data_IF_395307991370
#
_entry.id   IF_395307991370
#
_cell.length_a   1.000
_cell.length_b   1.000
_cell.length_c   1.000
_cell.angle_alpha   90.00
_cell.angle_beta   90.00
_cell.angle_gamma   90.00
#
_symmetry.space_group_name_H-M   'P 1'
#
loop_
_entity.id
_entity.type
_entity.pdbx_description
1 polymer ?
#
# COMPACT_ATOMS: atom_id res chain seq x y z
N UNK A 1 39.04 22.86 27.64
CA UNK A 1 38.63 22.07 26.88
C UNK A 1 36.86 22.43 26.01
N UNK A 2 36.70 22.81 25.41
CA UNK A 2 35.21 23.33 24.99
C UNK A 2 34.46 21.97 23.93
N UNK A 3 33.40 21.74 25.54
CA UNK A 3 31.67 21.10 24.85
C UNK A 3 31.42 22.01 24.19
N UNK A 4 31.09 21.89 22.73
CA UNK A 4 29.89 22.03 22.19
C UNK A 4 30.18 22.14 20.76
N UNK A 5 30.18 20.56 20.09
CA UNK A 5 29.52 19.89 19.19
C UNK A 5 28.36 20.55 18.33
N UNK A 6 28.20 21.71 17.97
CA UNK A 6 26.74 22.43 17.40
C UNK A 6 26.46 21.46 16.48
N UNK A 7 25.27 20.67 16.13
CA UNK A 7 24.58 20.50 15.29
C UNK A 7 24.53 18.75 15.01
N UNK A 8 23.98 18.24 15.98
CA UNK A 8 23.24 16.68 14.99
C UNK A 8 22.82 17.29 13.74
N UNK A 9 23.74 16.94 12.59
CA UNK A 9 22.11 16.74 11.67
C UNK A 9 21.13 16.05 11.51
N UNK A 10 20.65 16.33 12.06
CA UNK A 10 19.43 15.73 11.61
C UNK A 10 18.97 16.54 10.18
N UNK A 11 19.70 16.30 9.43
CA UNK A 11 18.65 16.10 8.11
C UNK A 11 17.63 15.65 7.69
N UNK A 12 16.55 16.10 8.43
CA UNK A 12 15.07 16.42 8.41
C UNK A 12 15.28 16.72 6.65
N UNK A 13 15.48 15.43 6.33
CA UNK A 13 14.70 15.28 4.85
C UNK A 13 13.90 16.25 4.44
N UNK A 14 13.78 17.40 4.69
CA UNK A 14 12.74 18.55 4.50
C UNK A 14 12.22 17.80 3.41
N UNK A 15 11.24 16.75 2.87
CA UNK A 15 10.72 16.55 2.16
C UNK A 15 9.80 18.26 1.64
N UNK A 16 9.35 18.92 0.78
CA UNK A 16 9.44 20.14 0.85
C UNK A 16 7.95 19.70 0.80
N UNK A 17 7.38 20.77 1.22
CA UNK A 17 5.61 20.50 1.82
C UNK A 17 5.19 20.24 0.60
N UNK A 18 5.81 21.19 -0.85
CA UNK A 18 5.12 20.49 -1.69
C UNK A 18 5.25 19.28 -2.59
N UNK A 19 6.57 18.63 -2.11
CA UNK A 19 6.33 17.03 -1.85
C UNK A 19 5.88 16.29 -1.65
N UNK A 20 5.43 16.73 -0.06
CA UNK A 20 4.78 16.16 0.51
C UNK A 20 3.19 15.51 0.07
N UNK A 21 2.87 17.06 0.06
CA UNK A 21 1.60 16.98 -0.64
C UNK A 21 1.17 16.32 -1.95
N UNK A 22 2.27 16.53 -3.05
CA UNK A 22 2.13 15.68 -4.16
C UNK A 22 2.50 14.28 -3.88
N UNK A 23 3.27 13.76 -3.02
CA UNK A 23 3.04 12.11 -2.44
C UNK A 23 1.95 11.66 -1.97
N UNK A 24 1.23 12.61 -1.01
CA UNK A 24 -0.35 12.09 -0.01
C UNK A 24 -1.10 12.27 -1.28
N UNK A 25 -1.13 13.29 -2.46
CA UNK A 25 -2.25 13.11 -3.33
C UNK A 25 -2.13 11.83 -4.39
N UNK A 26 -0.34 11.43 -4.22
CA UNK A 26 -0.76 10.30 -5.49
C UNK A 26 -1.26 8.81 -4.42
N UNK A 27 -0.67 9.01 -3.31
CA UNK A 27 -1.88 8.02 -2.41
C UNK A 27 -3.16 7.71 -2.56
N UNK A 28 -3.58 8.90 -2.08
CA UNK A 28 -5.05 9.25 -2.24
C UNK A 28 -5.07 8.42 -2.95
N UNK A 29 -5.15 8.72 -4.06
CA UNK A 29 -5.75 8.69 -5.54
C UNK A 29 -5.62 7.24 -5.63
N UNK A 30 -4.66 6.49 -5.44
CA UNK A 30 -4.51 5.10 -5.14
C UNK A 30 -5.69 4.57 -4.79
N UNK A 31 -5.38 4.92 -3.12
CA UNK A 31 -6.12 4.77 -2.57
C UNK A 31 -7.96 5.01 -2.84
N UNK A 32 -8.18 5.95 -3.64
CA UNK A 32 -9.54 6.42 -4.28
C UNK A 32 -10.14 5.19 -5.27
N UNK A 33 -9.28 5.16 -5.99
CA UNK A 33 -8.90 3.67 -6.99
C UNK A 33 -9.15 2.21 -6.55
N UNK A 34 -8.54 2.00 -5.26
CA UNK A 34 -8.32 0.94 -4.55
C UNK A 34 -10.14 0.88 -4.32
N UNK A 35 -10.37 1.78 -3.35
CA UNK A 35 -11.39 1.89 -2.91
C UNK A 35 -13.03 1.83 -3.97
N UNK A 36 -12.50 1.77 -5.05
CA UNK A 36 -13.40 1.45 -5.73
C UNK A 36 -13.37 0.44 -6.24
N UNK A 37 -12.59 -0.55 -5.99
CA UNK A 37 -13.03 -2.31 -5.89
C UNK A 37 -13.84 -2.54 -4.72
N UNK A 38 -14.44 -3.64 -5.17
CA UNK A 38 -14.69 -4.19 -3.90
C UNK A 38 -14.16 -5.10 -2.75
N UNK A 39 -14.67 -4.70 -1.39
CA UNK A 39 -14.14 -4.48 -0.19
C UNK A 39 -13.67 -5.89 0.18
N UNK A 40 -13.75 -6.94 -0.94
CA UNK A 40 -13.20 -8.00 -0.59
C UNK A 40 -12.04 -8.78 -1.20
N UNK A 41 -11.76 -7.55 -2.79
CA UNK A 41 -10.26 -7.74 -3.37
C UNK A 41 -9.50 -7.11 -2.82
N UNK A 42 -10.14 -5.91 -1.49
CA UNK A 42 -8.95 -5.04 -0.84
C UNK A 42 -8.65 -6.25 -0.07
N UNK A 43 -9.46 -6.45 1.18
CA UNK A 43 -9.04 -7.54 1.88
C UNK A 43 -7.86 -8.44 1.61
N UNK A 44 -8.72 -9.36 0.66
CA UNK A 44 -7.48 -10.29 -0.07
C UNK A 44 -6.19 -10.10 -0.54
N UNK A 45 -5.75 -8.58 -1.08
CA UNK A 45 -4.66 -7.88 -1.16
C UNK A 45 -3.39 -7.90 0.08
N UNK A 46 -4.46 -7.07 1.29
CA UNK A 46 -3.83 -6.64 2.55
C UNK A 46 -3.56 -7.96 3.15
N UNK A 47 -4.38 -9.13 3.04
CA UNK A 47 -3.89 -9.90 3.93
C UNK A 47 -2.75 -11.13 3.20
N UNK A 48 -3.11 -10.87 1.63
CA UNK A 48 -1.98 -11.37 1.40
C UNK A 48 -0.21 -10.58 1.11
N UNK A 49 -0.51 -9.32 0.96
CA UNK A 49 0.69 -8.59 1.28
C UNK A 49 1.10 -8.19 2.42
N UNK A 50 0.53 -8.12 3.52
CA UNK A 50 0.63 -7.48 4.98
C UNK A 50 1.38 -8.71 6.24
N UNK A 51 -0.02 -9.47 5.61
CA UNK A 51 0.19 -10.50 6.86
C UNK A 51 0.47 -11.95 6.15
N UNK A 52 0.82 -11.73 4.66
CA UNK A 52 1.61 -13.06 3.94
C UNK A 52 0.71 -14.17 4.28
N UNK A 53 -0.65 -13.83 4.09
CA UNK A 53 -1.53 -14.81 4.26
C UNK A 53 -1.83 -16.16 2.73
N UNK A 54 -1.53 -17.26 2.67
CA UNK A 54 -1.49 -17.80 1.95
C UNK A 54 -3.08 -17.87 1.08
N UNK A 55 -3.79 -17.79 -0.02
CA UNK A 55 -4.62 -17.82 -0.77
C UNK A 55 -5.97 -18.48 -0.57
N UNK A 56 -5.45 -20.01 -0.05
CA UNK A 56 -6.17 -20.81 0.63
C UNK A 56 -6.66 -20.46 2.23
N UNK A 57 -6.17 -19.58 2.96
CA UNK A 57 -6.51 -19.05 4.44
C UNK A 57 -7.70 -17.38 3.85
N UNK A 58 -7.12 -17.23 3.05
CA UNK A 58 -8.07 -15.93 2.62
C UNK A 58 -9.28 -16.39 2.21
N UNK A 59 -8.82 -17.15 1.04
CA UNK A 59 -10.34 -17.83 0.20
C UNK A 59 -11.56 -18.54 1.63
N UNK A 60 -11.19 -19.30 2.38
CA UNK A 60 -11.71 -19.30 3.62
C UNK A 60 -12.68 -18.12 4.29
N UNK A 61 -11.43 -17.08 4.47
CA UNK A 61 -11.70 -15.95 5.97
C UNK A 61 -13.03 -15.02 4.90
N UNK A 62 -12.85 -15.12 3.51
CA UNK A 62 -13.53 -14.14 2.67
C UNK A 62 -14.71 -15.16 1.96
N UNK A 63 -14.86 -16.71 2.86
CA UNK A 63 -16.00 -17.33 2.26
C UNK A 63 -15.74 -17.91 0.93
N UNK A 64 -14.87 -17.90 -0.04
CA UNK A 64 -15.33 -18.02 -1.26
C UNK A 64 -13.96 -19.07 -1.41
N UNK A 65 -14.05 -19.95 -3.10
CA UNK A 65 -13.28 -20.82 -3.57
C UNK A 65 -12.16 -20.06 -3.25
N UNK A 66 -11.01 -20.97 -3.31
CA UNK A 66 -9.35 -20.77 -3.36
C UNK A 66 -9.11 -20.20 -4.90
N UNK A 67 -9.46 -20.55 -6.26
CA UNK A 67 -9.35 -20.12 -6.90
C UNK A 67 -10.07 -18.42 -7.71
N UNK A 68 -11.18 -18.06 -6.36
CA UNK A 68 -11.82 -17.01 -6.09
C UNK A 68 -10.52 -16.14 -6.00
N UNK A 69 -10.64 -16.09 -4.48
CA UNK A 69 -9.31 -15.35 -3.96
C UNK A 69 -8.06 -15.51 -4.74
N UNK A 70 -7.86 -16.26 -5.25
CA UNK A 70 -6.62 -16.09 -6.30
C UNK A 70 -6.84 -14.85 -7.25
N UNK A 71 -8.13 -14.84 -7.52
CA UNK A 71 -8.45 -13.52 -9.22
C UNK A 71 -8.48 -12.14 -8.01
N UNK A 72 -9.22 -12.78 -7.07
CA UNK A 72 -8.93 -10.87 -6.29
C UNK A 72 -7.96 -11.05 -6.27
N UNK A 73 -6.80 -11.45 -5.66
CA UNK A 73 -5.68 -11.12 -5.61
C UNK A 73 -4.64 -10.32 -6.92
N UNK A 74 -4.69 -11.18 -8.11
CA UNK A 74 -4.65 -10.66 -9.41
C UNK A 74 -5.36 -9.61 -9.87
N UNK A 75 -6.71 -9.22 -9.76
CA UNK A 75 -7.51 -8.07 -9.72
C UNK A 75 -6.62 -6.76 -8.89
N UNK A 76 -6.51 -6.94 -7.54
CA UNK A 76 -5.93 -6.33 -7.02
C UNK A 76 -4.29 -5.70 -6.95
N UNK A 77 -3.72 -6.33 -7.21
CA UNK A 77 -2.05 -6.58 -8.03
C UNK A 77 -2.17 -5.61 -9.39
N UNK A 78 -2.87 -6.08 -10.37
CA UNK A 78 -2.98 -5.40 -11.44
C UNK A 78 -3.72 -3.81 -11.42
N UNK A 79 -4.60 -3.71 -10.84
CA UNK A 79 -5.22 -2.57 -10.40
C UNK A 79 -3.93 -1.74 -9.57
N UNK A 80 -2.99 -2.34 -8.98
CA UNK A 80 -2.21 -1.56 -7.92
C UNK A 80 -0.93 -1.28 -9.22
N UNK A 81 -0.23 -2.13 -10.37
CA UNK A 81 0.52 -1.96 -11.40
C UNK A 81 0.01 -0.63 -12.38
N UNK A 82 -1.25 -1.05 -12.52
CA UNK A 82 -1.58 0.21 -13.72
C UNK A 82 -1.00 1.83 -13.06
N UNK A 83 -0.49 2.05 -11.85
CA UNK A 83 -0.31 3.01 -10.96
C UNK A 83 1.13 3.11 -10.93
N UNK A 84 1.38 2.49 -10.80
CA UNK A 84 3.14 2.58 -10.68
C UNK A 84 3.83 3.18 -12.34
N UNK A 85 2.87 2.82 -12.73
CA UNK A 85 3.73 2.99 -14.37
C UNK A 85 3.27 4.86 -14.74
N UNK A 86 2.99 5.65 -14.10
CA UNK A 86 2.22 6.35 -14.27
C UNK A 86 3.16 8.13 -13.51
#
# INVERSE_FOLDING_TARGET
MPLDDPTLALESTATCPETAVSQAQRLAQVRARLSQLPFHVRQALLWHRLDGLPQREIARRLGVSERMAGRYITQAIEACAREASR
#
